data_IF_268659829681
#
_entry.id   IF_268659829681
#
_cell.length_a   1.000
_cell.length_b   1.000
_cell.length_c   1.000
_cell.angle_alpha   90.00
_cell.angle_beta   90.00
_cell.angle_gamma   90.00
#
_symmetry.space_group_name_H-M   'P 1'
#
loop_
_entity.id
_entity.type
_entity.pdbx_description
1 polymer ?
#
# COMPACT_ATOMS: atom_id res chain seq x y z
N UNK A 1 -21.48 10.00 -10.80
CA UNK A 1 -20.16 10.00 -11.33
C UNK A 1 -18.83 9.81 -10.35
N UNK A 2 -19.52 10.46 -9.52
CA UNK A 2 -18.52 10.46 -8.07
C UNK A 2 -18.14 8.94 -7.45
N UNK A 3 -19.30 7.74 -7.69
CA UNK A 3 -19.78 6.65 -7.40
C UNK A 3 -18.29 5.97 -8.59
N UNK A 4 -18.62 6.07 -9.64
CA UNK A 4 -17.75 5.26 -10.78
C UNK A 4 -16.00 5.74 -9.95
N UNK A 5 -15.38 7.00 -9.16
CA UNK A 5 -14.24 7.55 -9.04
C UNK A 5 -14.01 6.75 -8.04
N UNK A 6 -14.82 6.89 -7.15
CA UNK A 6 -14.93 5.99 -5.37
C UNK A 6 -14.81 4.52 -5.68
N UNK A 7 -15.52 3.80 -6.51
CA UNK A 7 -15.67 2.38 -7.07
C UNK A 7 -13.79 1.76 -7.94
N UNK A 8 -13.21 2.70 -8.33
CA UNK A 8 -11.82 3.04 -9.55
C UNK A 8 -10.78 3.16 -7.79
N UNK A 9 -11.01 3.67 -7.34
CA UNK A 9 -10.09 4.18 -6.09
C UNK A 9 -10.19 2.91 -4.93
N UNK A 10 -11.42 2.64 -4.70
CA UNK A 10 -11.20 1.30 -4.03
C UNK A 10 -10.06 0.05 -5.02
N UNK A 11 -11.09 0.06 -5.91
CA UNK A 11 -10.20 -0.92 -6.93
C UNK A 11 -8.73 -0.88 -6.65
N UNK A 12 -8.25 0.36 -7.14
CA UNK A 12 -6.56 0.83 -6.79
C UNK A 12 -6.02 0.24 -5.76
N UNK A 13 -6.60 0.74 -4.46
CA UNK A 13 -6.54 -0.08 -3.01
C UNK A 13 -6.52 -0.91 -3.03
N UNK A 14 -7.50 -1.73 -3.29
CA UNK A 14 -7.30 -3.31 -3.21
C UNK A 14 -6.14 -4.29 -4.25
N UNK A 15 -6.01 -3.22 -5.39
CA UNK A 15 -4.30 -3.97 -5.77
C UNK A 15 -3.58 -3.53 -5.36
N UNK A 16 -3.10 -2.57 -4.65
CA UNK A 16 -1.65 -2.27 -3.58
C UNK A 16 -2.04 -2.71 -2.90
N UNK A 17 -2.97 -2.84 -1.78
CA UNK A 17 -2.92 -3.58 -0.84
C UNK A 17 -2.80 -5.48 -1.12
N UNK A 18 -3.32 -6.09 -2.34
CA UNK A 18 -2.91 -7.74 -2.56
C UNK A 18 -1.05 -8.06 -3.24
N UNK A 19 -0.82 -6.76 -3.75
CA UNK A 19 0.24 -6.72 -4.51
C UNK A 19 1.69 -6.20 -3.61
N UNK A 20 1.65 -5.30 -2.97
CA UNK A 20 2.84 -4.39 -2.17
C UNK A 20 2.56 -4.70 -1.25
N UNK A 21 1.56 -4.60 0.01
CA UNK A 21 1.23 -4.41 1.50
C UNK A 21 1.91 -6.04 1.69
N UNK A 22 3.03 -5.75 2.64
CA UNK A 22 3.72 -6.51 2.98
C UNK A 22 4.23 -6.14 4.70
N UNK A 23 4.15 -7.58 5.29
CA UNK A 23 4.53 -7.42 6.93
C UNK A 23 6.37 -7.33 6.89
N UNK A 24 6.52 -6.26 7.60
CA UNK A 24 8.20 -6.57 8.09
C UNK A 24 8.74 -7.25 8.78
N UNK A 25 9.77 -8.04 7.89
CA UNK A 25 9.96 -9.11 8.90
C UNK A 25 9.37 -10.16 9.73
N UNK A 26 7.93 -10.50 8.76
CA UNK A 26 7.32 -11.47 9.77
C UNK A 26 6.87 -11.12 11.57
N UNK A 27 6.81 -9.40 11.34
CA UNK A 27 6.52 -8.93 12.56
C UNK A 27 5.00 -8.34 12.51
N UNK A 28 3.49 -8.89 13.96
CA UNK A 28 2.52 -8.85 13.57
C UNK A 28 2.28 -7.10 13.39
N UNK A 29 0.97 -6.56 12.87
CA UNK A 29 1.06 -4.96 12.88
C UNK A 29 1.63 -4.60 11.90
N UNK A 30 2.70 -4.86 11.56
CA UNK A 30 3.34 -3.96 10.43
C UNK A 30 2.96 -4.41 8.96
N UNK A 31 3.31 -3.05 8.74
CA UNK A 31 2.47 -2.84 6.88
C UNK A 31 3.28 -1.87 6.44
N UNK A 32 4.18 -2.31 5.10
CA UNK A 32 4.97 -1.45 4.31
C UNK A 32 5.27 -2.06 3.27
N UNK A 33 4.75 -0.82 1.83
CA UNK A 33 4.57 -1.19 0.54
C UNK A 33 5.91 -1.72 -0.11
N UNK A 34 6.22 -2.72 -0.57
CA UNK A 34 7.19 -3.27 -1.40
C UNK A 34 7.00 -2.71 -3.06
N UNK A 35 8.29 -2.24 -3.21
CA UNK A 35 8.45 -1.32 -4.69
C UNK A 35 7.72 -2.01 -5.75
N UNK A 36 8.45 -3.06 -6.04
CA UNK A 36 8.12 -3.94 -6.88
C UNK A 36 7.31 -5.00 -7.12
N UNK A 37 6.78 -5.42 -8.13
CA UNK A 37 5.89 -6.88 -8.04
C UNK A 37 5.80 -7.46 -9.63
N UNK A 38 6.42 -8.69 -9.36
CA UNK A 38 6.67 -9.50 -8.10
C UNK A 38 7.68 -8.93 -7.44
N UNK A 39 7.99 -9.09 -6.47
CA UNK A 39 8.92 -8.66 -5.05
C UNK A 39 10.07 -9.72 -5.61
N UNK A 40 11.36 -9.52 -5.88
CA UNK A 40 12.47 -9.75 -5.25
C UNK A 40 12.58 -9.78 -3.69
N UNK A 41 13.63 -11.26 -3.37
CA UNK A 41 14.03 -11.51 -1.80
C UNK A 41 14.58 -9.76 -1.49
N UNK A 42 15.39 -8.95 -2.24
CA UNK A 42 16.14 -7.57 -1.81
C UNK A 42 15.27 -6.53 -1.65
N UNK A 43 13.86 -6.61 -2.31
CA UNK A 43 13.04 -5.67 -1.84
C UNK A 43 12.23 -6.08 -0.59
N UNK A 44 12.20 -7.42 -0.14
CA UNK A 44 11.38 -7.98 0.98
C UNK A 44 12.23 -7.95 2.33
N UNK A 45 13.49 -7.72 1.88
CA UNK A 45 14.34 -7.19 3.01
C UNK A 45 14.27 -5.74 3.12
N UNK A 46 14.15 -5.54 2.48
CA UNK A 46 13.89 -3.63 2.24
C UNK A 46 15.15 -3.13 2.23
N UNK A 47 16.02 -3.57 1.42
CA UNK A 47 17.69 -2.88 1.29
C UNK A 47 17.26 -1.85 0.44
N UNK A 48 16.76 -1.19 -0.47
CA UNK A 48 16.68 -0.06 -0.58
C UNK A 48 15.51 0.31 0.24
N UNK A 49 15.39 1.08 1.26
CA UNK A 49 14.36 2.12 1.60
C UNK A 49 14.10 3.43 0.96
N UNK A 50 12.56 3.54 0.07
CA UNK A 50 12.15 4.73 -0.35
C UNK A 50 11.34 4.97 0.50
N UNK A 51 11.58 6.18 1.16
CA UNK A 51 11.32 7.19 2.46
C UNK A 51 9.85 7.87 1.79
N UNK A 52 10.64 8.45 0.75
CA UNK A 52 9.47 9.17 0.67
C UNK A 52 8.38 8.64 -0.09
N UNK A 53 8.48 7.37 -0.90
CA UNK A 53 7.23 6.63 -0.84
C UNK A 53 6.55 5.61 -0.39
N UNK A 54 6.99 5.06 0.93
CA UNK A 54 5.88 4.99 2.42
C UNK A 54 5.53 6.19 2.93
N UNK A 55 5.79 7.13 2.43
CA UNK A 55 5.25 8.60 2.99
C UNK A 55 3.74 8.15 2.19
N UNK A 56 3.94 8.56 0.97
CA UNK A 56 2.50 8.39 0.14
C UNK A 56 2.33 7.56 0.33
N UNK A 57 2.78 6.47 0.08
CA UNK A 57 1.84 5.04 0.59
C UNK A 57 0.78 5.22 1.87
N UNK A 58 1.25 5.42 2.32
CA UNK A 58 0.16 5.92 4.12
C UNK A 58 -0.50 7.30 3.85
N UNK A 59 -0.21 7.96 3.09
CA UNK A 59 -1.42 9.14 2.67
C UNK A 59 -2.58 8.13 1.77
N UNK A 60 -2.33 7.66 1.06
CA UNK A 60 -3.39 6.68 0.41
C UNK A 60 -3.85 5.58 1.30
N UNK A 61 -3.31 4.94 2.25
CA UNK A 61 -3.83 4.54 3.56
C UNK A 61 -5.21 5.39 4.19
N UNK A 62 -4.87 6.57 4.57
CA UNK A 62 -5.47 7.40 5.22
C UNK A 62 -6.62 7.90 4.36
N UNK A 63 -6.36 8.31 3.08
CA UNK A 63 -7.27 8.62 2.29
C UNK A 63 -8.43 7.51 1.91
N UNK A 64 -8.27 6.12 1.66
CA UNK A 64 -9.30 4.87 2.09
C UNK A 64 -9.48 5.13 3.11
N UNK A 65 -9.59 5.19 4.00
CA UNK A 65 -9.88 4.99 5.71
C UNK A 65 -10.83 6.36 5.99
N UNK A 66 -10.35 7.84 5.11
CA UNK A 66 -11.58 8.69 5.40
C UNK A 66 -12.75 8.33 4.20
N UNK A 67 -12.33 7.61 2.68
CA UNK A 67 -13.38 7.62 1.82
C UNK A 67 -14.63 6.43 2.36
N UNK A 68 -14.33 5.28 3.39
CA UNK A 68 -14.89 4.72 3.99
C UNK A 68 -15.48 4.99 5.45
N UNK A 69 -14.95 6.37 5.90
CA UNK A 69 -15.72 6.50 7.38
C UNK A 69 -17.06 7.70 6.57
N UNK A 70 -17.54 7.72 5.80
CA UNK A 70 -17.84 8.86 5.58
C UNK A 70 -19.64 8.15 4.44
#
# INVERSE_FOLDING_TARGET
MEEKWAHRAELAEAAINERHAHPVWGLPRTNLAVVSWPPTTKEKLFIHWHYWWQAHYLDCLVDAALRNNT
#
